data_IF_274497929402
#
_entry.id   IF_274497929402
#
_cell.length_a   1.000
_cell.length_b   1.000
_cell.length_c   1.000
_cell.angle_alpha   90.00
_cell.angle_beta   90.00
_cell.angle_gamma   90.00
#
_symmetry.space_group_name_H-M   'P 1'
#
loop_
_entity.id
_entity.type
_entity.pdbx_description
1 polymer ?
#
# COMPACT_ATOMS: atom_id res chain seq x y z
N UNK A 1 4.08 -17.90 -3.82
CA UNK A 1 3.01 -18.74 -2.58
C UNK A 1 2.63 -20.04 -3.30
N UNK A 2 2.54 -21.22 -2.32
CA UNK A 2 1.89 -22.34 -2.96
C UNK A 2 1.09 -22.28 -1.63
N UNK A 3 -0.47 -22.69 -1.91
CA UNK A 3 -1.27 -23.62 -0.89
C UNK A 3 -1.14 -24.40 -0.54
N UNK A 4 -1.28 -24.57 0.90
CA UNK A 4 -1.27 -25.90 1.38
C UNK A 4 -2.71 -26.60 1.71
N UNK A 5 -2.92 -27.31 0.68
CA UNK A 5 -4.55 -27.65 0.28
C UNK A 5 -4.88 -28.71 1.67
N UNK A 6 -4.37 -29.04 2.52
CA UNK A 6 -4.44 -29.78 3.87
C UNK A 6 -4.73 -28.68 5.09
N UNK A 7 -4.75 -27.58 4.56
CA UNK A 7 -4.38 -26.65 5.85
C UNK A 7 -6.03 -26.20 6.43
N UNK A 8 -6.78 -25.72 7.87
CA UNK A 8 -7.46 -24.97 7.89
C UNK A 8 -7.83 -24.07 7.59
N UNK A 9 -8.89 -23.63 6.88
CA UNK A 9 -9.33 -22.24 6.36
C UNK A 9 -8.72 -22.10 4.93
N UNK A 10 -8.52 -23.44 4.03
CA UNK A 10 -8.07 -22.82 2.63
C UNK A 10 -8.97 -22.70 1.93
N UNK A 11 -10.24 -23.24 2.03
CA UNK A 11 -11.43 -22.51 1.26
C UNK A 11 -11.66 -21.31 1.20
N UNK A 12 -11.28 -20.25 2.08
CA UNK A 12 -10.87 -19.27 1.67
C UNK A 12 -10.13 -18.21 0.27
N UNK A 13 -9.31 -19.02 0.24
CA UNK A 13 -8.25 -18.66 -0.61
C UNK A 13 -7.94 -19.95 -1.43
N UNK A 14 -8.86 -20.24 -2.03
CA UNK A 14 -8.69 -21.70 -2.79
C UNK A 14 -8.66 -21.64 -4.41
N UNK A 15 -10.07 -20.20 -4.37
CA UNK A 15 -10.81 -19.92 -5.23
C UNK A 15 -9.94 -18.55 -5.79
N UNK A 16 -9.62 -18.13 -5.21
CA UNK A 16 -8.91 -17.02 -5.82
C UNK A 16 -7.74 -17.35 -6.36
N UNK A 17 -6.80 -18.51 -5.86
CA UNK A 17 -5.80 -18.72 -6.34
C UNK A 17 -5.37 -19.71 -7.77
N UNK A 18 -6.40 -20.54 -7.65
CA UNK A 18 -7.31 -20.42 -9.25
C UNK A 18 -7.60 -20.06 -10.13
N UNK A 19 -7.85 -19.00 -9.67
CA UNK A 19 -8.90 -18.23 -10.44
C UNK A 19 -10.09 -18.69 -11.02
N UNK A 20 -10.86 -19.50 -10.08
CA UNK A 20 -12.48 -19.36 -9.71
C UNK A 20 -13.31 -18.98 -9.68
N UNK A 21 -13.95 -17.43 -10.73
CA UNK A 21 -15.14 -16.60 -10.68
C UNK A 21 -16.09 -17.48 -10.70
N UNK A 22 -16.37 -19.29 -10.66
CA UNK A 22 -17.65 -19.57 -11.29
C UNK A 22 -18.16 -20.16 -10.17
N UNK A 23 -19.08 -19.69 -9.43
CA UNK A 23 -19.50 -20.34 -7.87
C UNK A 23 -18.48 -20.76 -6.93
N UNK A 24 -17.59 -18.97 -6.87
CA UNK A 24 -16.92 -19.48 -5.47
C UNK A 24 -17.80 -20.07 -4.33
N UNK A 25 -16.68 -20.37 -3.64
CA UNK A 25 -17.27 -21.00 -1.92
C UNK A 25 -17.76 -19.39 -1.27
N UNK A 26 -18.54 -19.47 -0.50
CA UNK A 26 -19.14 -18.45 -0.07
C UNK A 26 -18.35 -17.81 1.16
N UNK A 27 -16.82 -18.66 1.48
CA UNK A 27 -16.43 -18.43 2.75
C UNK A 27 -14.72 -18.06 1.51
N UNK A 28 -15.06 -17.54 0.08
CA UNK A 28 -13.91 -17.16 -0.71
C UNK A 28 -13.51 -15.44 -0.25
N UNK A 29 -12.70 -15.16 -0.05
CA UNK A 29 -11.92 -13.74 0.52
C UNK A 29 -12.32 -12.82 -1.00
N UNK A 30 -13.44 -11.46 -0.77
CA UNK A 30 -13.51 -10.81 -1.64
C UNK A 30 -12.04 -10.05 -1.49
N UNK A 31 -12.05 -9.34 -2.74
CA UNK A 31 -11.10 -8.53 -3.56
C UNK A 31 -11.65 -6.94 -2.36
N UNK A 32 -11.26 -5.45 -1.94
CA UNK A 32 -11.86 -4.76 -0.93
C UNK A 32 -12.34 -4.03 -1.59
N UNK A 33 -13.04 -4.17 -2.86
CA UNK A 33 -13.66 -2.56 -3.32
C UNK A 33 -14.27 -1.84 -2.45
N UNK A 34 -15.22 -2.26 -1.97
CA UNK A 34 -16.37 -1.69 -1.22
C UNK A 34 -15.69 -0.60 0.37
N UNK A 35 -14.74 -1.78 0.49
CA UNK A 35 -13.88 -0.95 2.08
C UNK A 35 -13.13 -0.34 1.33
N UNK A 36 -12.54 0.06 0.12
CA UNK A 36 -11.83 1.07 -0.45
C UNK A 36 -12.64 2.53 -0.78
N UNK A 37 -14.22 2.11 -1.08
CA UNK A 37 -14.67 3.42 -1.39
C UNK A 37 -15.21 3.86 -0.04
N UNK A 38 -15.64 2.97 1.15
CA UNK A 38 -15.45 3.57 2.45
C UNK A 38 -13.96 4.23 3.13
N UNK A 39 -12.95 3.94 2.46
CA UNK A 39 -11.81 4.99 3.46
C UNK A 39 -12.18 6.72 2.17
N UNK A 40 -12.19 6.26 1.59
CA UNK A 40 -12.66 7.28 0.58
C UNK A 40 -13.62 8.54 0.46
N UNK A 41 -14.69 8.02 1.49
CA UNK A 41 -15.83 8.29 1.89
C UNK A 41 -15.44 9.28 3.09
N UNK A 42 -14.68 8.74 3.81
CA UNK A 42 -14.50 9.30 4.91
C UNK A 42 -13.16 10.54 4.52
N UNK A 43 -12.44 10.01 3.96
CA UNK A 43 -11.47 11.33 3.11
C UNK A 43 -12.45 12.18 2.98
N UNK A 44 -13.33 12.16 1.93
CA UNK A 44 -13.62 13.34 1.24
C UNK A 44 -14.78 13.89 2.08
N UNK A 45 -14.97 13.18 3.55
CA UNK A 45 -15.41 13.83 4.69
C UNK A 45 -14.68 15.46 5.35
N UNK A 46 -13.76 14.30 5.45
CA UNK A 46 -12.34 15.44 6.24
C UNK A 46 -11.65 16.36 5.13
N UNK A 47 -11.71 16.36 3.96
CA UNK A 47 -11.15 17.58 3.05
C UNK A 47 -12.59 18.40 2.31
N UNK A 48 -13.54 17.81 2.67
CA UNK A 48 -14.70 18.75 2.14
C UNK A 48 -14.83 19.91 3.83
N UNK A 49 -14.21 19.10 4.43
CA UNK A 49 -14.98 19.86 6.19
C UNK A 49 -13.87 20.77 6.64
N UNK A 50 -12.60 20.88 5.55
CA UNK A 50 -11.39 21.84 6.11
C UNK A 50 -11.97 23.56 6.34
N UNK A 51 -12.68 24.00 5.64
CA UNK A 51 -12.66 25.36 6.15
C UNK A 51 -13.55 25.59 7.27
N UNK A 52 -14.24 24.71 7.94
CA UNK A 52 -15.28 24.52 8.55
C UNK A 52 -14.91 23.45 9.92
N UNK A 53 -13.43 23.23 10.05
CA UNK A 53 -12.61 22.49 11.54
C UNK A 53 -12.10 24.07 11.80
N UNK A 54 -12.18 23.41 13.24
CA UNK A 54 -12.04 24.09 14.32
C UNK A 54 -10.73 23.33 15.22
N UNK A 55 -9.28 23.96 15.14
CA UNK A 55 -8.29 23.47 15.81
C UNK A 55 -7.01 24.11 15.82
N UNK A 56 -6.40 24.28 16.61
CA UNK A 56 -5.18 25.13 16.56
C UNK A 56 -3.87 24.04 17.13
N UNK A 57 -2.90 24.67 16.93
CA UNK A 57 -2.52 25.62 15.57
C UNK A 57 -3.44 24.87 13.98
N UNK A 58 -3.51 26.40 13.56
CA UNK A 58 -4.32 25.98 12.33
C UNK A 58 -3.07 24.77 11.36
N UNK A 59 -2.01 24.48 11.47
CA UNK A 59 -1.14 23.53 11.33
C UNK A 59 -1.52 22.24 11.29
N UNK A 60 -2.38 22.04 12.20
CA UNK A 60 -2.85 20.83 12.81
C UNK A 60 -4.40 20.25 11.92
N UNK A 61 -4.84 21.13 11.07
CA UNK A 61 -6.03 21.15 10.33
C UNK A 61 -5.15 20.96 9.19
N UNK A 62 -4.11 21.94 8.56
CA UNK A 62 -3.53 21.23 7.54
C UNK A 62 -3.09 20.06 7.01
N UNK A 63 -2.07 19.76 8.38
CA UNK A 63 -1.77 18.10 8.36
C UNK A 63 -3.10 17.16 8.22
N UNK A 64 -3.72 17.27 8.89
CA UNK A 64 -4.88 16.69 8.61
C UNK A 64 -5.60 16.18 7.36
N UNK A 65 -5.43 17.09 7.13
CA UNK A 65 -6.45 17.34 5.24
C UNK A 65 -4.76 17.16 4.45
N UNK A 66 -4.31 17.02 4.94
CA UNK A 66 -2.76 16.71 3.80
C UNK A 66 -3.23 15.38 3.90
N UNK A 67 -3.07 14.32 5.19
CA UNK A 67 -2.80 13.33 5.36
C UNK A 67 -4.20 12.52 4.84
N UNK A 68 -5.67 13.33 4.78
CA UNK A 68 -6.66 12.90 4.55
C UNK A 68 -6.69 12.29 2.60
N UNK A 69 -5.69 13.65 1.67
CA UNK A 69 -5.63 13.96 0.54
C UNK A 69 -4.73 12.79 0.05
N UNK A 70 -3.80 12.03 1.16
CA UNK A 70 -2.84 11.57 0.70
C UNK A 70 -3.52 9.72 0.82
N UNK A 71 -4.06 9.87 2.24
CA UNK A 71 -5.05 8.26 1.59
C UNK A 71 -5.48 7.98 1.00
N UNK A 72 -6.51 9.40 0.10
CA UNK A 72 -7.84 9.10 -0.69
C UNK A 72 -6.78 8.70 -2.08
N UNK A 73 -5.27 9.60 -2.07
CA UNK A 73 -4.50 9.00 -3.37
C UNK A 73 -4.60 7.21 -3.34
N UNK A 74 -3.88 6.93 -2.32
CA UNK A 74 -3.52 5.07 -1.48
C UNK A 74 -4.84 4.49 -2.21
N UNK A 75 -6.26 4.82 -1.59
CA UNK A 75 -7.21 4.03 -2.03
C UNK A 75 -7.45 4.32 -3.85
N UNK A 76 -7.64 5.36 -4.07
CA UNK A 76 -7.70 5.35 -5.16
C UNK A 76 -6.66 4.44 -6.35
N UNK A 77 -5.22 4.29 -6.08
CA UNK A 77 -3.74 3.90 -6.48
C UNK A 77 -4.17 2.36 -6.46
N UNK A 78 -4.37 1.79 -4.85
CA UNK A 78 -5.18 -0.02 -4.97
C UNK A 78 -6.09 0.08 -6.01
N UNK A 79 -7.39 0.62 -5.88
CA UNK A 79 -8.79 0.33 -6.99
C UNK A 79 -8.15 0.42 -8.11
N UNK A 80 -7.70 1.34 -8.85
CA UNK A 80 -6.89 1.07 -10.17
C UNK A 80 -6.05 0.15 -10.32
N UNK A 81 -5.11 -0.27 -9.88
CA UNK A 81 -4.10 -1.53 -9.88
C UNK A 81 -4.88 -2.39 -9.58
N UNK A 82 -6.17 -2.93 -9.13
CA UNK A 82 -6.95 -4.33 -8.50
C UNK A 82 -7.90 -4.45 -9.88
N UNK A 83 -8.59 -3.09 -10.03
CA UNK A 83 -9.61 -3.24 -10.70
C UNK A 83 -9.63 -2.74 -12.10
N UNK A 84 -8.61 -2.31 -12.44
CA UNK A 84 -8.21 -1.26 -13.62
C UNK A 84 -6.83 -2.13 -14.77
N UNK A 85 -6.85 -1.88 -15.95
CA UNK A 85 -5.84 -2.24 -16.42
C UNK A 85 -4.19 -1.65 -15.98
N UNK A 86 -3.55 -2.52 -16.18
CA UNK A 86 -2.38 -1.94 -15.89
C UNK A 86 -2.11 -0.56 -16.42
N UNK A 87 -1.49 0.85 -16.09
CA UNK A 87 -1.18 1.60 -16.29
C UNK A 87 -0.39 1.36 -17.97
N UNK A 88 -0.83 2.01 -19.36
CA UNK A 88 -0.38 2.47 -20.52
C UNK A 88 -0.44 3.12 -20.95
N UNK A 89 0.52 4.00 -21.12
CA UNK A 89 0.64 5.23 -22.00
C UNK A 89 0.07 5.77 -23.27
N UNK A 90 0.24 4.82 -23.66
CA UNK A 90 -0.95 4.63 -25.23
C UNK A 90 -2.45 3.96 -25.00
N UNK A 91 -2.68 3.83 -23.91
CA UNK A 91 -4.28 3.27 -24.03
C UNK A 91 -4.67 4.12 -22.72
N UNK A 92 -4.64 4.07 -21.68
CA UNK A 92 -4.75 4.77 -20.89
C UNK A 92 -5.87 5.84 -20.57
N UNK A 93 -6.33 6.50 -21.36
CA UNK A 93 -7.04 7.82 -21.53
C UNK A 93 -8.46 7.05 -22.24
N UNK A 94 -8.66 5.53 -22.88
CA UNK A 94 -9.48 4.50 -23.05
C UNK A 94 -9.77 3.45 -22.02
N UNK A 95 -8.86 2.86 -21.59
CA UNK A 95 -8.88 1.80 -20.83
C UNK A 95 -9.99 2.17 -19.19
N UNK A 96 -10.70 1.30 -18.87
CA UNK A 96 -11.52 1.40 -17.68
C UNK A 96 -10.92 1.43 -16.36
N UNK A 97 -10.85 2.21 -15.84
CA UNK A 97 -10.54 2.57 -14.62
C UNK A 97 -11.86 2.10 -13.32
N UNK A 98 -11.61 3.49 -12.60
CA UNK A 98 -12.84 2.73 -11.74
C UNK A 98 -13.97 4.17 -11.70
N UNK A 99 -15.12 4.41 -11.11
CA UNK A 99 -15.41 5.41 -10.84
C UNK A 99 -15.06 6.35 -9.69
N UNK A 100 -15.09 7.65 -9.87
CA UNK A 100 -14.33 8.89 -9.27
C UNK A 100 -15.22 9.24 -8.25
N UNK A 101 -15.47 9.72 -6.70
CA UNK A 101 -16.13 10.40 -6.08
C UNK A 101 -15.09 11.05 -4.88
N UNK A 102 -15.74 12.33 -5.62
CA UNK A 102 -14.31 13.26 -4.55
C UNK A 102 -15.67 14.43 -3.38
N UNK A 103 -17.16 13.94 -3.50
CA UNK A 103 -18.10 14.70 -3.47
C UNK A 103 -19.19 13.51 -2.41
N UNK A 104 -19.97 13.81 -1.07
CA UNK A 104 -21.33 13.41 -1.00
C UNK A 104 -21.99 13.65 -1.52
N UNK A 105 -22.83 12.93 -2.65
CA UNK A 105 -23.85 12.45 -3.91
C UNK A 105 -24.17 11.48 -3.45
N UNK A 106 -25.41 11.05 -2.93
CA UNK A 106 -26.23 9.45 -2.65
C UNK A 106 -26.96 9.12 -4.07
N UNK A 107 -27.48 10.37 -4.35
CA UNK A 107 -28.15 10.41 -5.90
C UNK A 107 -27.55 10.65 -6.93
N UNK A 108 -26.02 11.09 -6.79
CA UNK A 108 -25.48 11.05 -8.55
C UNK A 108 -25.21 9.46 -9.11
N UNK A 109 -25.03 9.53 -10.04
CA UNK A 109 -24.27 8.89 -10.93
C UNK A 109 -22.91 8.76 -11.17
N UNK A 110 -22.13 7.95 -10.54
CA UNK A 110 -20.38 7.65 -10.74
C UNK A 110 -20.15 6.71 -12.19
N UNK A 111 -20.37 7.09 -13.23
CA UNK A 111 -19.45 6.43 -14.21
C UNK A 111 -18.43 6.32 -14.47
N UNK A 112 -17.76 5.06 -14.42
CA UNK A 112 -16.88 4.31 -14.58
C UNK A 112 -15.65 5.70 -15.19
N UNK A 113 -14.25 5.76 -14.73
CA UNK A 113 -13.54 6.55 -15.42
C UNK A 113 -12.21 5.76 -16.17
N UNK A 114 -11.53 6.39 -16.75
CA UNK A 114 -10.58 6.25 -17.81
C UNK A 114 -9.34 5.80 -16.37
N UNK A 115 -8.22 5.24 -16.66
CA UNK A 115 -7.10 5.10 -16.05
C UNK A 115 -6.20 5.92 -16.20
N UNK A 116 -6.45 6.61 -17.10
CA UNK A 116 -5.62 8.38 -17.22
C UNK A 116 -6.06 9.08 -16.08
N UNK A 117 -7.90 9.09 -15.78
CA UNK A 117 -8.56 10.02 -15.10
C UNK A 117 -8.22 9.33 -13.70
N UNK A 118 -8.19 8.67 -13.21
CA UNK A 118 -7.73 8.02 -12.08
C UNK A 118 -6.45 8.07 -11.67
N UNK A 119 -5.24 8.40 -12.34
CA UNK A 119 -4.00 8.54 -11.85
C UNK A 119 -3.59 10.30 -11.89
N UNK A 120 -4.44 10.78 -12.59
CA UNK A 120 -4.39 11.91 -12.36
C UNK A 120 -4.68 12.94 -11.26
N UNK A 121 -5.96 12.25 -10.56
CA UNK A 121 -6.36 12.45 -9.57
C UNK A 121 -5.99 12.48 -7.81
N UNK A 122 -4.89 10.62 -8.50
CA UNK A 122 -4.14 10.54 -7.40
C UNK A 122 -2.62 11.44 -7.37
N UNK A 123 -2.60 12.16 -8.03
CA UNK A 123 -1.33 12.94 -8.28
C UNK A 123 -1.81 14.32 -7.93
N UNK A 124 -2.80 14.59 -8.56
CA UNK A 124 -3.23 16.19 -7.65
C UNK A 124 -3.77 16.02 -6.24
N UNK A 125 -4.04 15.05 -5.85
CA UNK A 125 -4.32 14.69 -4.20
C UNK A 125 -2.97 14.14 -3.40
N UNK A 126 -2.00 14.03 -4.10
CA UNK A 126 -0.48 13.93 -3.78
C UNK A 126 0.15 15.44 -3.65
N UNK A 127 -0.06 16.15 -4.63
CA UNK A 127 -0.03 17.89 -4.69
C UNK A 127 0.22 18.30 -3.75
N UNK A 128 -1.07 18.16 -3.62
CA UNK A 128 -2.08 19.17 -2.09
C UNK A 128 -1.65 18.38 -1.03
N UNK A 129 -1.78 17.12 -0.67
CA UNK A 129 -0.86 16.56 0.13
C UNK A 129 0.40 17.12 0.54
N UNK A 130 1.22 17.25 -0.43
CA UNK A 130 2.63 17.67 -0.21
C UNK A 130 2.57 19.18 0.29
N UNK A 131 1.68 19.84 -0.37
CA UNK A 131 1.53 21.42 0.03
C UNK A 131 1.03 21.59 1.47
N UNK A 132 0.16 20.69 2.34
CA UNK A 132 -0.50 20.80 3.28
C UNK A 132 -0.08 20.48 4.51
N UNK A 133 0.99 19.27 4.33
CA UNK A 133 1.81 18.55 5.37
C UNK A 133 3.17 18.80 5.34
N UNK A 134 3.00 19.47 7.46
CA UNK A 134 4.02 19.73 7.75
C UNK A 134 5.31 19.34 8.41
N UNK A 135 4.94 17.68 8.69
CA UNK A 135 5.93 16.78 9.49
C UNK A 135 6.29 16.12 8.21
N UNK A 136 7.71 16.28 8.75
CA UNK A 136 8.44 15.74 7.30
C UNK A 136 8.81 14.31 7.10
N UNK A 137 9.26 13.94 8.59
CA UNK A 137 9.09 12.68 8.82
C UNK A 137 8.68 12.20 10.47
N UNK A 138 7.73 11.29 10.34
CA UNK A 138 6.91 10.36 11.44
C UNK A 138 7.78 10.10 12.71
N UNK A 139 7.74 10.62 14.02
CA UNK A 139 8.47 9.82 15.13
C UNK A 139 7.67 8.39 15.29
N UNK A 140 8.25 7.20 15.46
CA UNK A 140 8.15 6.25 15.97
C UNK A 140 6.75 5.96 16.67
N UNK A 141 5.97 5.33 15.99
CA UNK A 141 4.49 4.74 16.58
C UNK A 141 3.64 5.42 15.93
N UNK A 142 4.08 6.84 15.03
CA UNK A 142 2.94 7.31 14.59
C UNK A 142 3.46 7.72 13.11
N UNK A 143 4.27 7.03 12.48
CA UNK A 143 4.77 6.21 11.24
C UNK A 143 3.41 5.43 10.42
N UNK A 144 2.45 5.69 11.29
CA UNK A 144 1.20 4.63 10.41
C UNK A 144 0.33 6.25 9.88
N UNK A 145 0.88 7.11 10.37
CA UNK A 145 0.35 8.64 9.84
C UNK A 145 0.98 8.82 8.47
N UNK A 146 0.38 9.73 7.13
CA UNK A 146 0.97 10.41 6.37
C UNK A 146 2.32 11.50 6.71
N UNK A 147 3.30 11.26 6.21
CA UNK A 147 4.25 12.44 6.46
C UNK A 147 4.99 13.17 5.13
N UNK A 148 5.39 14.00 4.85
CA UNK A 148 6.31 14.59 3.75
C UNK A 148 6.98 13.37 2.90
N UNK A 149 7.76 13.06 3.70
CA UNK A 149 8.80 11.54 2.95
C UNK A 149 7.85 10.77 2.77
N UNK A 150 6.78 10.06 3.32
CA UNK A 150 5.66 9.43 2.94
C UNK A 150 4.59 9.46 1.76
N UNK A 151 4.79 10.87 1.51
CA UNK A 151 4.13 10.99 -0.19
C UNK A 151 5.02 11.18 -0.90
N UNK A 152 6.30 11.83 -0.56
CA UNK A 152 7.02 11.61 -1.64
C UNK A 152 7.35 10.52 -1.64
N UNK A 153 7.62 9.20 -1.33
CA UNK A 153 7.90 7.90 -1.35
C UNK A 153 6.75 6.99 -2.71
N UNK A 154 5.71 7.62 -2.23
CA UNK A 154 4.29 7.22 -2.92
C UNK A 154 4.34 7.40 -4.05
N UNK A 155 4.27 8.83 -3.83
CA UNK A 155 4.29 9.85 -5.64
C UNK A 155 5.26 9.08 -6.43
N UNK A 156 7.03 8.78 -5.60
CA UNK A 156 7.70 8.12 -6.82
C UNK A 156 7.09 6.88 -7.39
N UNK A 157 6.46 6.06 -6.25
CA UNK A 157 5.97 4.71 -6.94
C UNK A 157 4.68 5.26 -7.79
N UNK A 158 3.99 6.12 -7.76
CA UNK A 158 3.13 6.08 -8.82
C UNK A 158 3.54 6.74 -10.38
N UNK A 159 4.46 7.69 -10.40
CA UNK A 159 5.58 7.91 -11.71
C UNK A 159 5.87 6.77 -11.87
N UNK A 160 6.47 5.74 -11.28
CA UNK A 160 7.37 4.84 -11.82
C UNK A 160 5.89 3.80 -12.65
N UNK A 161 4.82 3.53 -11.87
CA UNK A 161 3.75 3.05 -12.61
C UNK A 161 3.79 3.64 -14.29
N UNK A 162 3.63 4.98 -13.93
CA UNK A 162 3.20 5.67 -15.17
C UNK A 162 4.18 5.50 -16.51
N UNK A 163 5.41 5.05 -16.07
CA UNK A 163 6.70 5.24 -16.36
C UNK A 163 7.41 6.88 -16.67
N UNK A 164 6.99 7.37 -15.90
CA UNK A 164 7.81 8.96 -15.93
C UNK A 164 8.79 8.65 -14.86
N UNK A 165 9.87 8.00 -15.75
CA UNK A 165 11.33 7.76 -14.87
C UNK A 165 12.09 8.54 -14.50
N UNK A 166 12.00 10.14 -15.18
CA UNK A 166 12.49 11.29 -14.64
C UNK A 166 11.92 11.80 -13.25
N UNK A 167 10.69 12.06 -13.34
CA UNK A 167 10.21 12.66 -11.79
C UNK A 167 10.14 11.39 -10.78
N UNK A 168 10.05 9.89 -11.04
CA UNK A 168 10.72 8.78 -10.06
C UNK A 168 11.91 9.48 -9.66
N UNK A 169 13.01 9.25 -10.19
CA UNK A 169 14.30 9.31 -9.62
C UNK A 169 14.22 10.33 -9.15
N UNK A 170 14.10 11.93 -9.58
CA UNK A 170 13.79 13.30 -8.67
C UNK A 170 13.54 13.42 -7.29
N UNK A 171 12.14 13.10 -6.83
CA UNK A 171 11.28 12.40 -5.96
C UNK A 171 11.58 11.25 -4.96
N UNK A 172 12.35 10.26 -5.77
CA UNK A 172 12.97 9.27 -4.81
C UNK A 172 14.31 9.99 -4.52
N UNK A 173 15.21 10.81 -4.64
CA UNK A 173 16.03 11.82 -4.64
C UNK A 173 15.92 12.69 -3.17
N UNK A 174 14.43 12.98 -3.77
CA UNK A 174 14.05 14.15 -2.48
C UNK A 174 13.43 13.03 -1.10
N UNK A 175 12.97 12.21 -1.59
CA UNK A 175 12.80 11.49 -0.09
C UNK A 175 13.86 10.76 0.69
N UNK A 176 14.62 10.53 -0.35
CA UNK A 176 16.50 10.19 0.21
C UNK A 176 16.86 11.19 1.05
N UNK A 177 16.71 12.20 0.27
CA UNK A 177 17.62 13.34 1.46
C UNK A 177 16.78 13.44 3.00
N UNK A 178 15.21 13.38 2.98
CA UNK A 178 14.86 13.45 4.18
C UNK A 178 14.62 11.71 5.14
N UNK A 179 15.29 11.05 4.56
CA UNK A 179 15.59 9.29 4.98
C UNK A 179 16.21 8.32 4.32
N UNK A 180 17.64 8.20 4.55
CA UNK A 180 18.53 7.52 3.57
C UNK A 180 18.93 6.64 4.59
N UNK A 181 18.83 6.16 5.78
CA UNK A 181 19.04 5.42 6.83
C UNK A 181 19.42 4.01 6.56
N UNK A 182 19.77 3.11 6.20
CA UNK A 182 19.94 1.60 6.02
C UNK A 182 19.61 1.06 7.43
N UNK A 183 19.15 -0.49 7.77
CA UNK A 183 19.09 -0.87 8.99
C UNK A 183 20.30 -2.04 8.69
N UNK A 184 21.26 -1.45 9.70
CA UNK A 184 22.54 -2.91 9.99
C UNK A 184 22.38 -3.98 10.13
N UNK A 185 22.02 -4.78 9.06
CA UNK A 185 22.28 -6.26 9.25
C UNK A 185 22.80 -7.02 9.61
N UNK A 186 24.17 -6.80 9.88
CA UNK A 186 25.65 -7.06 10.80
C UNK A 186 25.81 -6.99 11.94
N UNK A 187 24.63 -6.51 12.49
CA UNK A 187 24.05 -6.21 13.81
C UNK A 187 23.44 -7.30 14.46
N UNK A 188 24.18 -7.81 16.33
CA UNK A 188 23.22 -8.49 16.71
C UNK A 188 21.96 -8.79 17.15
N UNK A 189 21.76 -7.52 16.83
CA UNK A 189 20.01 -6.54 17.43
C UNK A 189 19.58 -6.45 16.15
N UNK A 190 19.85 -6.48 14.87
CA UNK A 190 18.83 -6.28 13.49
C UNK A 190 17.90 -6.90 13.43
N UNK A 191 16.88 -5.92 12.89
CA UNK A 191 15.26 -6.20 12.72
C UNK A 191 15.20 -6.25 11.37
N UNK A 192 13.94 -7.15 10.55
CA UNK A 192 13.69 -6.65 9.09
C UNK A 192 13.40 -5.27 8.84
N UNK A 193 14.29 -4.54 7.49
CA UNK A 193 14.00 -3.62 7.65
C UNK A 193 12.45 -3.17 7.14
N UNK A 194 11.81 -4.30 7.03
CA UNK A 194 10.51 -3.87 7.30
C UNK A 194 9.27 -3.93 8.26
N UNK A 195 9.93 -3.92 9.21
CA UNK A 195 9.07 -3.51 10.73
C UNK A 195 9.28 -2.28 10.91
N UNK A 196 7.83 -2.11 11.37
CA UNK A 196 7.41 -0.50 11.65
C UNK A 196 8.90 0.57 12.47
N UNK A 197 9.50 -0.35 13.11
CA UNK A 197 10.78 0.11 14.14
C UNK A 197 11.98 0.17 13.27
N UNK A 198 11.88 -0.48 12.01
CA UNK A 198 13.50 -0.39 11.76
C UNK A 198 13.58 1.42 11.22
N UNK A 199 14.90 1.55 10.93
CA UNK A 199 15.41 2.99 10.68
C UNK A 199 14.74 3.46 8.94
N UNK A 200 14.62 2.31 8.40
CA UNK A 200 14.11 2.54 6.78
C UNK A 200 12.89 2.81 6.69
N UNK A 201 12.06 2.39 7.89
CA UNK A 201 10.53 2.51 8.30
C UNK A 201 10.06 3.93 7.92
N UNK A 202 9.18 4.26 6.75
CA UNK A 202 8.54 5.25 6.05
C UNK A 202 7.06 5.70 6.49
N UNK A 203 6.33 4.74 6.07
CA UNK A 203 4.54 4.36 6.14
C UNK A 203 4.47 3.06 6.89
N UNK A 204 4.04 2.69 7.69
CA UNK A 204 3.68 1.74 8.34
C UNK A 204 2.23 1.44 8.51
N UNK A 205 1.68 1.18 7.42
CA UNK A 205 0.07 0.92 7.33
C UNK A 205 -0.04 -0.96 7.28
N UNK A 206 0.31 -1.39 8.61
CA UNK A 206 0.98 -3.04 8.65
C UNK A 206 -0.42 -3.96 8.90
N UNK A 207 -1.45 -4.29 8.60
CA UNK A 207 -1.82 -5.77 8.43
C UNK A 207 -0.50 -6.55 7.17
N UNK A 208 0.45 -7.22 7.51
CA UNK A 208 1.10 -7.88 6.25
C UNK A 208 0.29 -8.95 5.71
N UNK A 209 0.02 -10.01 6.79
CA UNK A 209 -0.91 -11.38 6.66
C UNK A 209 -1.51 -11.56 7.68
N UNK A 210 -3.36 -11.84 7.12
CA UNK A 210 -3.67 -12.85 8.01
C UNK A 210 -3.39 -14.20 8.66
N UNK A 211 -3.64 -14.49 9.93
CA UNK A 211 -3.28 -15.48 10.91
C UNK A 211 -3.41 -16.79 9.97
N UNK A 212 -4.24 -16.93 8.56
CA UNK A 212 -5.35 -17.93 8.18
C UNK A 212 -3.81 -17.95 6.92
N UNK A 213 -3.53 -16.73 6.19
CA UNK A 213 -3.03 -17.03 4.94
C UNK A 213 -1.49 -17.44 5.63
N UNK A 214 -0.96 -16.93 6.50
CA UNK A 214 0.63 -17.09 7.07
C UNK A 214 0.26 -19.02 7.40
N UNK A 215 -0.90 -19.59 7.73
CA UNK A 215 -0.31 -20.90 8.72
C UNK A 215 -0.81 -21.85 7.02
N UNK A 216 -1.68 -21.56 5.78
CA UNK A 216 -1.81 -21.88 4.48
C UNK A 216 -1.03 -21.68 3.50
N UNK A 217 0.04 -21.02 3.38
CA UNK A 217 0.54 -20.69 2.90
C UNK A 217 2.29 -20.90 2.90
N UNK A 218 2.74 -21.49 1.86
CA UNK A 218 4.43 -21.56 2.31
C UNK A 218 5.27 -20.53 0.53
N UNK A 219 6.32 -20.00 0.85
CA UNK A 219 6.91 -19.44 0.00
C UNK A 219 7.21 -20.31 -1.05
N UNK A 220 7.05 -19.99 -2.27
CA UNK A 220 7.26 -19.78 -3.41
C UNK A 220 8.81 -20.55 -3.73
N UNK A 221 9.40 -21.40 -4.13
CA UNK A 221 11.21 -22.10 -4.50
C UNK A 221 11.26 -20.88 -5.17
N UNK A 222 10.54 -20.36 -6.88
CA UNK A 222 11.40 -19.33 -6.67
C UNK A 222 11.64 -17.90 -6.16
N UNK A 223 11.04 -17.71 -5.38
CA UNK A 223 11.50 -16.78 -4.62
C UNK A 223 12.39 -17.15 -3.19
N UNK A 224 12.45 -18.14 -2.93
CA UNK A 224 13.64 -19.19 -1.94
C UNK A 224 14.80 -18.99 -3.08
N UNK A 225 14.99 -19.80 -4.16
CA UNK A 225 15.87 -19.81 -4.40
C UNK A 225 16.66 -18.28 -5.70
N UNK A 226 15.89 -16.65 -5.01
CA UNK A 226 16.19 -15.84 -5.70
C UNK A 226 17.19 -15.30 -4.80
N UNK A 227 17.29 -15.76 -3.68
CA UNK A 227 17.83 -15.41 -2.13
C UNK A 227 19.57 -16.55 -1.96
N UNK A 228 21.00 -15.82 -2.15
CA UNK A 228 21.61 -16.51 -1.45
C UNK A 228 21.51 -17.14 0.24
N UNK A 229 20.86 -18.12 0.05
CA UNK A 229 20.49 -18.77 1.97
C UNK A 229 22.04 -18.67 2.65
N UNK A 230 23.37 -18.51 2.26
CA UNK A 230 24.40 -18.06 3.15
C UNK A 230 25.15 -17.16 3.09
N UNK A 231 24.91 -16.16 2.34
CA UNK A 231 25.62 -15.22 2.28
C UNK A 231 24.64 -13.71 2.37
N UNK A 232 23.23 -13.76 1.86
CA UNK A 232 22.59 -12.98 2.20
C UNK A 232 21.69 -12.91 3.18
N UNK A 233 22.05 -11.80 4.30
CA UNK A 233 21.70 -11.53 5.39
C UNK A 233 20.24 -11.40 5.49
N UNK A 234 19.40 -10.83 4.27
CA UNK A 234 17.89 -10.92 4.66
C UNK A 234 17.60 -12.35 4.55
N UNK A 235 17.92 -13.25 4.25
CA UNK A 235 17.47 -14.72 4.01
C UNK A 235 16.67 -15.15 4.99
N UNK A 236 17.68 -15.11 6.57
CA UNK A 236 17.93 -15.90 7.74
C UNK A 236 16.78 -14.79 8.37
N UNK A 237 17.01 -13.56 8.01
CA UNK A 237 15.91 -12.71 8.90
C UNK A 237 14.72 -12.83 8.53
N UNK A 238 14.18 -12.84 7.08
CA UNK A 238 12.54 -12.90 6.63
C UNK A 238 12.06 -14.19 6.49
N UNK A 239 13.18 -15.50 6.53
CA UNK A 239 12.42 -16.68 6.58
C UNK A 239 12.45 -18.06 7.73
N UNK A 240 11.90 -18.92 7.81
CA UNK A 240 12.02 -19.51 8.65
C UNK A 240 11.58 -21.24 7.87
N UNK A 241 12.66 -22.06 7.89
CA UNK A 241 12.57 -23.03 7.56
C UNK A 241 11.80 -24.42 8.34
N UNK A 242 10.65 -24.82 7.81
CA UNK A 242 9.55 -25.61 8.13
C UNK A 242 10.25 -26.95 8.22
N UNK A 243 9.62 -27.95 9.00
CA UNK A 243 10.24 -29.47 9.54
C UNK A 243 9.63 -30.17 7.96
N UNK A 244 8.94 -30.12 7.37
CA UNK A 244 8.86 -30.62 6.30
C UNK A 244 9.77 -29.96 4.95
N UNK A 245 10.94 -28.73 4.76
CA UNK A 245 11.91 -28.70 4.25
C UNK A 245 10.89 -27.24 4.00
N UNK A 246 9.91 -26.78 3.26
CA UNK A 246 9.13 -25.50 3.23
C UNK A 246 9.39 -24.55 4.11
N UNK A 247 8.92 -22.74 3.24
CA UNK A 247 9.84 -22.00 3.71
C UNK A 247 8.48 -21.10 4.45
N UNK A 248 8.32 -20.65 5.05
CA UNK A 248 7.65 -19.95 6.00
C UNK A 248 8.00 -18.05 6.48
N UNK A 249 7.68 -17.29 6.03
CA UNK A 249 7.87 -16.10 6.27
C UNK A 249 8.13 -15.67 8.00
N UNK A 250 9.25 -14.67 8.23
CA UNK A 250 9.01 -14.75 9.64
C UNK A 250 8.52 -13.37 9.92
N UNK A 251 7.53 -12.63 8.85
CA UNK A 251 6.97 -11.42 9.23
C UNK A 251 5.46 -12.08 9.68
N UNK A 252 4.57 -11.72 10.69
CA UNK A 252 3.14 -12.29 11.20
C UNK A 252 2.55 -11.10 11.34
N UNK A 253 1.00 -11.89 11.38
CA UNK A 253 0.30 -10.71 12.31
C UNK A 253 0.81 -10.64 13.61
N UNK A 254 0.59 -8.92 13.78
CA UNK A 254 0.81 -8.54 15.54
C UNK A 254 2.01 -8.59 15.62
N UNK A 255 3.82 -8.98 14.86
CA UNK A 255 4.45 -8.61 15.14
C UNK A 255 4.84 -7.43 14.19
#
# INVERSE_FOLDING_TARGET
MALSTSALGVEQYEDVFIWNDVNPSPLTRIFPYASLYNTIFYTNHVINSESTMEGTPPSDIEQLVGEAYALRAMQYFELVNLYGKPYNKATAITDAGVPITTEYDAEKDYPVKTVEEVYTLILDDLDKAEALLNIEKQDLGYNYRFSTVAVKAFKTRVYLYQQEWQNAIDLANEALAINAELQNLNSNVSIMPSEYNAVESILALETIASFDMVNNTTISNSLITAYNQTDDLRFSLYFNKNTDGSFSSKKKCGN
#
